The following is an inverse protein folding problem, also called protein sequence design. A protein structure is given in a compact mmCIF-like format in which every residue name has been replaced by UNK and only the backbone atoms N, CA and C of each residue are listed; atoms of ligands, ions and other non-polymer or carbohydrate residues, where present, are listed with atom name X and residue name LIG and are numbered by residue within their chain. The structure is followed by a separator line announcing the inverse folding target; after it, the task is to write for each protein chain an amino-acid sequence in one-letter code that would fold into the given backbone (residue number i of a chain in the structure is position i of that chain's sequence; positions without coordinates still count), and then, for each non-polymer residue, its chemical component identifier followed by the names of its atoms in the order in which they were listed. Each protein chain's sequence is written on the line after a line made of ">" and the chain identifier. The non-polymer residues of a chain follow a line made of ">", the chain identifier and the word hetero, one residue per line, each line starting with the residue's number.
data_IF_206398797972
#
_entry.id   IF_206398797972
#
_cell.length_a   1.000
_cell.length_b   1.000
_cell.length_c   1.000
_cell.angle_alpha   90.00
_cell.angle_beta   90.00
_cell.angle_gamma   90.00
#
_symmetry.space_group_name_H-M   'P 1'
#
loop_
_entity.id
_entity.type
_entity.pdbx_description
1 polymer ?
#
# COMPACT_ATOMS: atom_id res chain seq x y z
N UNK A 1 7.21 -19.44 -10.37
CA UNK A 1 6.77 -19.47 -8.92
C UNK A 1 7.85 -18.07 -8.22
N UNK A 2 8.56 -17.27 -9.26
CA UNK A 2 9.20 -16.16 -7.83
C UNK A 2 8.32 -15.23 -8.12
N UNK A 3 7.17 -15.29 -7.97
CA UNK A 3 6.35 -14.03 -8.03
C UNK A 3 5.69 -13.60 -6.08
N UNK A 4 5.70 -14.86 -5.53
CA UNK A 4 4.49 -14.08 -4.57
C UNK A 4 5.45 -14.05 -3.44
N UNK A 5 7.03 -14.61 -3.10
CA UNK A 5 7.63 -14.41 -2.04
C UNK A 5 7.75 -13.09 -1.95
N UNK A 6 8.28 -11.94 -2.38
CA UNK A 6 8.45 -10.41 -2.61
C UNK A 6 6.92 -9.70 -1.84
N UNK A 7 5.80 -10.63 -1.81
CA UNK A 7 4.62 -10.19 -1.63
C UNK A 7 4.36 -10.90 -0.03
N UNK A 8 4.57 -11.90 -0.05
CA UNK A 8 4.73 -12.47 1.61
C UNK A 8 6.08 -12.01 2.36
N UNK A 9 6.93 -11.68 1.89
CA UNK A 9 8.21 -11.41 2.63
C UNK A 9 7.78 -9.97 2.87
N UNK A 10 6.46 -9.53 3.47
CA UNK A 10 5.80 -7.84 3.68
C UNK A 10 5.54 -7.83 5.05
N UNK A 11 5.15 -8.81 5.67
CA UNK A 11 4.36 -9.06 7.18
C UNK A 11 5.26 -8.67 7.57
N UNK A 12 6.52 -9.14 8.40
CA UNK A 12 6.92 -7.89 9.25
C UNK A 12 7.41 -7.00 8.71
N UNK A 13 7.62 -6.04 8.06
CA UNK A 13 7.32 -4.74 7.16
C UNK A 13 6.51 -3.94 7.28
N UNK A 14 4.92 -4.64 7.06
CA UNK A 14 4.04 -4.34 7.24
C UNK A 14 3.44 -3.79 8.90
N UNK A 15 3.95 -4.71 9.73
CA UNK A 15 3.90 -4.32 11.06
C UNK A 15 5.23 -3.30 11.56
N UNK A 16 6.09 -3.27 11.05
CA UNK A 16 7.24 -1.86 11.22
C UNK A 16 6.59 -0.98 10.89
N UNK A 17 5.78 -0.59 9.63
CA UNK A 17 5.66 0.66 8.79
C UNK A 17 4.41 0.87 9.60
N UNK A 18 3.34 0.58 9.83
CA UNK A 18 2.19 0.44 11.02
C UNK A 18 2.53 1.23 12.27
N UNK A 19 3.47 0.40 12.53
CA UNK A 19 3.62 1.31 14.30
C UNK A 19 4.54 2.32 14.23
N UNK A 20 5.18 2.68 12.92
CA UNK A 20 6.07 3.50 13.43
C UNK A 20 5.39 4.95 12.45
N UNK A 21 4.40 4.78 11.70
CA UNK A 21 3.35 5.60 11.34
C UNK A 21 2.15 6.03 12.59
N UNK A 22 2.31 5.16 13.19
CA UNK A 22 1.38 5.28 14.78
C UNK A 22 2.01 5.95 15.41
N UNK A 23 3.26 5.71 16.25
CA UNK A 23 4.38 6.58 16.67
C UNK A 23 4.55 7.88 16.37
N UNK A 24 4.70 8.15 15.01
CA UNK A 24 4.77 9.49 14.53
C UNK A 24 3.45 10.35 14.87
N UNK A 25 2.52 9.69 14.98
CA UNK A 25 0.96 10.32 15.56
C UNK A 25 1.34 11.06 16.35
N UNK A 26 1.99 11.32 17.89
CA UNK A 26 2.51 11.07 19.21
C UNK A 26 3.89 11.91 18.87
N UNK A 27 4.69 11.80 18.30
CA UNK A 27 5.92 12.55 18.40
C UNK A 27 5.50 13.73 17.53
N UNK A 28 4.97 13.62 16.65
CA UNK A 28 4.83 15.12 15.68
C UNK A 28 4.75 16.26 16.49
N UNK A 29 5.37 17.30 15.28
CA UNK A 29 4.84 18.30 16.18
C UNK A 29 3.73 19.43 14.95
N UNK A 30 2.50 19.93 15.62
CA UNK A 30 1.62 20.41 15.39
C UNK A 30 1.67 21.57 15.44
N UNK A 31 1.43 22.61 14.03
CA UNK A 31 1.57 23.69 14.40
C UNK A 31 0.29 24.33 14.12
N UNK A 32 -1.02 23.57 14.14
CA UNK A 32 -2.35 23.86 14.44
C UNK A 32 -2.77 22.56 15.76
N UNK A 33 -3.08 23.34 16.67
CA UNK A 33 -4.68 22.30 17.54
C UNK A 33 -5.63 21.51 17.00
N UNK A 34 -5.88 22.67 15.97
CA UNK A 34 -6.70 21.10 15.67
C UNK A 34 -6.38 20.07 15.02
N UNK A 35 -5.44 20.01 14.22
CA UNK A 35 -4.79 18.97 13.28
C UNK A 35 -4.16 17.71 14.59
N UNK A 36 -3.92 18.32 15.78
CA UNK A 36 -3.18 17.79 16.45
C UNK A 36 -4.35 16.68 17.34
N UNK A 37 -5.71 17.47 17.13
CA UNK A 37 -6.58 16.83 17.64
C UNK A 37 -7.69 16.11 17.16
N UNK A 38 -7.53 16.43 15.63
CA UNK A 38 -7.82 15.37 14.70
C UNK A 38 -7.00 14.17 14.36
N UNK A 39 -5.65 14.14 14.46
CA UNK A 39 -4.55 13.09 15.06
C UNK A 39 -4.82 12.00 15.75
N UNK A 40 -4.92 13.08 17.46
CA UNK A 40 -5.01 12.21 18.19
C UNK A 40 -6.10 11.31 18.04
N UNK A 41 -7.02 11.61 17.59
CA UNK A 41 -8.64 11.14 17.83
C UNK A 41 -8.82 10.30 17.11
N UNK A 42 -8.44 9.95 15.96
CA UNK A 42 -8.67 9.12 14.70
C UNK A 42 -7.73 8.33 14.18
N UNK A 43 -6.47 8.89 15.05
CA UNK A 43 -5.23 8.50 14.17
C UNK A 43 -5.11 7.93 12.67
N UNK A 44 -5.46 8.52 11.98
CA UNK A 44 -5.22 7.80 10.53
C UNK A 44 -3.65 8.21 9.97
N UNK A 45 -3.42 6.90 9.33
CA UNK A 45 -1.91 7.01 8.62
C UNK A 45 -2.48 6.68 7.01
N UNK A 46 -1.56 6.97 6.76
CA UNK A 46 -1.30 6.89 4.99
C UNK A 46 -0.02 5.87 3.99
N UNK A 47 -0.68 4.58 4.04
CA UNK A 47 0.65 4.20 3.17
C UNK A 47 0.15 4.13 1.95
N UNK A 48 1.00 4.35 1.01
CA UNK A 48 1.14 4.23 -0.41
C UNK A 48 1.76 3.41 -0.96
N UNK A 49 2.02 2.66 -2.20
CA UNK A 49 3.26 1.62 -2.71
C UNK A 49 3.81 2.42 -3.73
N UNK A 50 4.86 1.97 -4.06
CA UNK A 50 5.35 2.81 -5.78
C UNK A 50 6.19 1.70 -6.53
N UNK A 51 6.01 1.85 -7.93
CA UNK A 51 6.80 0.60 -8.75
C UNK A 51 5.75 0.08 -8.93
N UNK A 52 4.88 0.09 -8.92
CA UNK A 52 3.91 -0.79 -9.97
C UNK A 52 4.55 -1.16 -11.16
N UNK A 53 4.64 -0.03 -12.08
CA UNK A 53 4.75 0.04 -13.04
C UNK A 53 6.26 -1.18 -13.19
N UNK A 54 7.15 -0.72 -12.69
CA UNK A 54 8.44 -1.77 -12.46
C UNK A 54 8.36 -3.50 -12.33
N UNK A 55 6.93 -3.94 -11.31
CA UNK A 55 6.61 -4.81 -11.37
C UNK A 55 5.85 -5.69 -12.46
N UNK A 56 4.88 -4.70 -13.02
CA UNK A 56 4.15 -5.29 -14.28
C UNK A 56 5.39 -5.21 -15.40
N UNK A 57 6.67 -4.58 -15.16
CA UNK A 57 7.63 -4.93 -16.59
C UNK A 57 8.55 -5.67 -16.11
N UNK A 58 8.74 -6.04 -15.11
CA UNK A 58 9.73 -7.24 -14.74
C UNK A 58 9.21 -8.82 -14.67
N UNK A 59 7.73 -8.27 -14.76
CA UNK A 59 6.85 -9.66 -14.91
C UNK A 59 6.70 -9.82 -16.88
N UNK A 60 6.65 -9.33 -17.64
CA UNK A 60 6.27 -8.99 -18.93
C UNK A 60 5.15 -8.86 -19.49
N UNK A 61 4.35 -8.45 -18.00
CA UNK A 61 2.93 -7.71 -18.25
C UNK A 61 2.99 -6.32 -18.84
N UNK A 62 2.27 -5.94 -19.67
CA UNK A 62 1.35 -4.67 -19.84
C UNK A 62 0.35 -4.53 -19.40
N UNK A 63 0.54 -2.95 -18.48
CA UNK A 63 -0.71 -2.41 -18.03
C UNK A 63 -1.86 -2.46 -18.12
N UNK A 64 -2.09 -2.70 -19.35
CA UNK A 64 -3.69 -2.50 -19.82
C UNK A 64 -4.58 -4.36 -19.96
N UNK A 65 -3.08 -5.22 -19.70
CA UNK A 65 -3.77 -6.67 -20.01
C UNK A 65 -4.68 -7.19 -18.69
N UNK A 66 -5.34 -8.01 -18.80
CA UNK A 66 -6.69 -8.49 -17.30
C UNK A 66 -5.59 -9.26 -16.62
N UNK A 67 -4.35 -9.70 -16.91
CA UNK A 67 -3.53 -10.28 -15.91
C UNK A 67 -2.66 -8.70 -15.14
N UNK A 68 -2.93 -8.12 -15.54
CA UNK A 68 -2.20 -6.69 -14.96
C UNK A 68 -2.65 -6.33 -13.59
N UNK A 69 -4.68 -6.17 -14.18
CA UNK A 69 -5.17 -5.90 -13.08
C UNK A 69 -5.92 -6.77 -12.25
N UNK A 70 -5.84 -8.07 -12.29
CA UNK A 70 -5.82 -8.88 -11.55
C UNK A 70 -4.54 -9.11 -10.26
N UNK A 71 -3.84 -8.61 -11.17
CA UNK A 71 -2.41 -8.57 -10.25
C UNK A 71 -2.51 -7.37 -9.23
N UNK A 72 -3.04 -6.41 -10.28
CA UNK A 72 -3.51 -5.24 -9.39
C UNK A 72 -4.39 -5.26 -7.98
N UNK A 73 -5.39 -5.63 -8.07
CA UNK A 73 -6.36 -6.28 -7.21
C UNK A 73 -5.55 -7.24 -6.38
N UNK A 74 -5.13 -8.20 -6.59
CA UNK A 74 -4.13 -9.07 -5.92
C UNK A 74 -3.47 -8.16 -4.30
N UNK A 75 -2.44 -7.83 -4.91
CA UNK A 75 -1.36 -6.52 -4.14
C UNK A 75 -2.22 -5.38 -3.32
N UNK A 76 -3.31 -4.64 -4.00
CA UNK A 76 -4.32 -4.30 -2.75
C UNK A 76 -4.72 -4.81 -1.53
N UNK A 77 -5.32 -6.10 -2.08
CA UNK A 77 -6.24 -6.62 -1.48
C UNK A 77 -4.99 -7.22 -0.32
N UNK A 78 -3.68 -7.60 -0.36
CA UNK A 78 -3.04 -8.02 0.31
C UNK A 78 -2.33 -7.12 1.44
N UNK A 79 -2.13 -6.32 0.74
CA UNK A 79 -1.69 -4.72 1.39
C UNK A 79 -2.54 -4.21 2.78
N UNK A 80 -4.30 -3.98 2.22
CA UNK A 80 -5.07 -3.51 3.05
C UNK A 80 -5.18 -4.55 4.16
N UNK A 81 -5.31 -5.95 3.74
CA UNK A 81 -5.53 -7.01 4.77
C UNK A 81 -4.61 -6.74 5.43
N UNK A 82 -3.23 -7.03 5.47
CA UNK A 82 -1.82 -6.65 6.40
C UNK A 82 -1.90 -5.54 7.08
N UNK A 83 -1.97 -4.75 6.65
CA UNK A 83 -2.20 -2.97 7.49
C UNK A 83 -3.45 -3.12 8.40
N UNK A 84 -4.35 -3.54 8.28
CA UNK A 84 -5.62 -3.92 8.79
C UNK A 84 -5.42 -4.77 10.43
N UNK A 85 -5.13 -5.72 9.93
CA UNK A 85 -4.25 -6.85 10.94
C UNK A 85 -2.91 -6.36 11.74
N UNK A 86 -2.45 -5.27 11.22
CA UNK A 86 -1.03 -4.76 12.11
C UNK A 86 -1.63 -3.92 12.92
N UNK A 87 -2.66 -2.84 12.67
CA UNK A 87 -3.36 -1.82 13.30
C UNK A 87 -4.57 -2.39 14.25
N UNK A 88 -4.91 -3.42 14.24
CA UNK A 88 -6.03 -4.76 15.03
C UNK A 88 -4.99 -4.86 16.43
N UNK A 89 -3.47 -5.35 15.67
CA UNK A 89 -2.50 -6.06 16.78
C UNK A 89 -2.03 -4.48 17.77
N UNK A 90 -1.99 -3.75 17.23
CA UNK A 90 -1.54 -2.20 18.13
C UNK A 90 -2.85 -2.25 18.85
N UNK A 91 -3.92 -2.25 18.52
CA UNK A 91 -4.81 -1.87 19.51
C UNK A 91 -5.40 -2.77 20.85
N UNK A 92 -4.49 -3.64 20.34
CA UNK A 92 -4.72 -5.04 21.66
C UNK A 92 -3.78 -4.57 22.88
N UNK A 93 -2.89 -3.61 22.45
CA UNK A 93 -1.67 -3.33 23.18
C UNK A 93 -2.03 -1.42 24.15
N UNK A 94 -2.05 -0.71 22.48
CA UNK A 94 -2.37 0.64 23.03
C UNK A 94 -3.97 1.18 23.47
N UNK A 95 -5.08 0.12 22.87
CA UNK A 95 -6.03 0.46 22.67
C UNK A 95 -6.80 0.87 21.26
N UNK A 96 -7.92 1.05 20.71
CA UNK A 96 -8.59 1.39 19.56
C UNK A 96 -8.39 3.06 19.71
N UNK A 97 -8.48 3.66 18.37
CA UNK A 97 -8.42 4.56 18.60
C UNK A 97 -9.87 5.42 19.06
N UNK A 98 -9.94 6.89 19.67
CA UNK A 98 -11.07 7.08 20.40
C UNK A 98 -12.51 7.46 19.85
N UNK A 99 -12.42 7.53 18.55
CA UNK A 99 -14.04 7.50 17.51
C UNK A 99 -13.97 6.12 16.92
N UNK A 100 -13.53 4.52 17.07
CA UNK A 100 -13.70 3.93 16.72
C UNK A 100 -14.79 3.03 16.89
N UNK A 101 -15.52 3.33 18.15
CA UNK A 101 -16.95 3.26 18.39
C UNK A 101 -18.35 3.70 17.53
N UNK A 102 -18.70 3.03 16.94
CA UNK A 102 -19.69 3.29 15.99
C UNK A 102 -19.33 3.60 14.34
N UNK A 103 -17.90 3.16 14.61
CA UNK A 103 -17.37 3.45 12.97
C UNK A 103 -18.04 2.80 11.95
N UNK A 104 -17.71 2.51 11.05
CA UNK A 104 -18.10 0.98 9.71
C UNK A 104 -17.54 -0.02 10.51
N UNK A 105 -16.13 -0.19 10.78
CA UNK A 105 -15.35 -1.25 11.10
C UNK A 105 -15.69 -1.81 12.68
N UNK A 106 -16.43 -1.03 12.89
CA UNK A 106 -16.52 -1.35 14.43
C UNK A 106 -17.96 -2.29 14.37
N UNK A 107 -18.49 -2.05 13.55
CA UNK A 107 -19.64 -2.84 12.73
C UNK A 107 -19.34 -4.02 11.99
N UNK A 108 -18.17 -4.38 11.28
CA UNK A 108 -17.79 -5.41 10.68
C UNK A 108 -17.84 -4.95 9.76
N UNK A 109 -17.86 -3.65 9.29
CA UNK A 109 -17.57 -3.20 7.71
C UNK A 109 -16.66 -2.81 6.92
N UNK A 110 -15.70 -3.82 6.50
CA UNK A 110 -14.42 -3.05 5.89
C UNK A 110 -14.53 -2.40 4.35
N UNK A 111 -13.60 -1.92 3.96
CA UNK A 111 -13.62 -1.12 2.28
C UNK A 111 -13.97 -2.04 1.22
N UNK A 112 -13.98 -3.29 1.52
CA UNK A 112 -14.66 -3.82 -0.01
C UNK A 112 -15.85 -4.43 0.09
N UNK A 113 -16.33 -4.33 1.34
CA UNK A 113 -17.97 -3.87 1.85
C UNK A 113 -18.63 -2.71 1.17
N UNK A 114 -18.16 -1.87 1.63
CA UNK A 114 -18.62 -0.85 0.80
C UNK A 114 -18.69 -0.39 -0.04
N UNK A 115 -17.70 -1.21 -1.49
CA UNK A 115 -18.15 -1.38 -2.73
C UNK A 115 -18.68 -2.19 -2.98
N UNK A 116 -19.25 -3.02 -2.37
CA UNK A 116 -20.00 -4.20 -2.93
C UNK A 116 -18.75 -5.53 -3.54
N UNK A 117 -17.68 -5.69 -2.87
CA UNK A 117 -16.45 -6.22 -3.64
C UNK A 117 -16.60 -7.33 -2.75
N UNK A 118 -16.48 -8.48 -3.34
CA UNK A 118 -16.17 -9.76 -2.51
C UNK A 118 -14.59 -9.85 -2.60
N UNK A 119 -13.89 -9.87 -1.74
CA UNK A 119 -12.67 -10.35 -1.51
C UNK A 119 -12.28 -11.41 -1.90
N UNK A 120 -11.28 -12.03 -2.43
CA UNK A 120 -10.45 -12.96 -3.04
C UNK A 120 -10.34 -14.36 -1.46
N UNK A 121 -10.05 -15.65 -1.72
CA UNK A 121 -9.54 -16.53 -0.88
C UNK A 121 -8.26 -16.23 -0.33
N UNK A 122 -7.59 -15.44 -0.89
CA UNK A 122 -5.93 -14.84 -0.07
C UNK A 122 -5.86 -14.78 0.76
N UNK A 123 -6.53 -14.12 1.42
CA UNK A 123 -6.20 -13.59 2.87
C UNK A 123 -7.70 -14.32 3.85
N UNK A 124 -7.50 -14.55 4.71
CA UNK A 124 -7.89 -14.93 5.91
C UNK A 124 -8.98 -13.90 6.40
N UNK A 125 -9.84 -13.32 5.55
CA UNK A 125 -10.82 -12.39 6.08
C UNK A 125 -11.77 -12.84 7.33
N UNK A 126 -12.23 -14.19 7.34
CA UNK A 126 -12.63 -14.25 8.30
C UNK A 126 -12.10 -13.92 9.89
N UNK A 127 -10.91 -14.38 9.68
CA UNK A 127 -10.11 -14.39 11.03
C UNK A 127 -10.12 -12.87 11.18
N UNK A 128 -9.77 -12.09 10.21
CA UNK A 128 -9.35 -10.84 10.33
C UNK A 128 -10.80 -10.07 10.83
N UNK A 129 -11.53 -10.21 10.75
CA UNK A 129 -12.65 -9.56 10.90
C UNK A 129 -13.11 -10.41 12.63
N UNK A 130 -12.60 -11.48 12.90
CA UNK A 130 -13.12 -11.73 14.36
C UNK A 130 -11.78 -10.78 15.22
N UNK A 131 -10.33 -10.72 14.69
CA UNK A 131 -9.53 -10.05 15.52
C UNK A 131 -10.01 -8.49 15.50
N UNK A 132 -10.80 -8.04 14.75
CA UNK A 132 -11.28 -6.61 14.70
C UNK A 132 -12.23 -6.72 15.28
N UNK A 133 -13.27 -7.40 15.61
CA UNK A 133 -14.67 -7.37 16.46
C UNK A 133 -13.94 -7.19 17.91
N UNK A 134 -12.91 -8.40 18.11
CA UNK A 134 -12.81 -8.59 19.76
C UNK A 134 -11.58 -7.06 20.35
N UNK A 135 -10.66 -6.81 19.14
CA UNK A 135 -9.96 -5.48 19.53
C UNK A 135 -9.83 -4.32 19.16
N UNK A 136 -10.72 -4.63 17.95
CA UNK A 136 -10.71 -3.33 16.93
C UNK A 136 -9.51 -2.93 16.36
N UNK A 137 -9.08 -1.64 16.20
CA UNK A 137 -8.15 -1.20 15.12
C UNK A 137 -7.29 0.17 15.96
N UNK A 138 -6.05 0.28 15.52
CA UNK A 138 -5.44 1.19 16.21
C UNK A 138 -5.86 2.71 15.28
N UNK A 139 -5.96 2.72 14.11
CA UNK A 139 -6.19 3.42 13.27
C UNK A 139 -7.27 3.44 12.45
N UNK A 140 -7.93 4.39 12.01
CA UNK A 140 -8.96 4.71 11.20
C UNK A 140 -9.17 4.78 10.15
N UNK A 141 -8.10 5.24 9.24
CA UNK A 141 -7.48 4.88 8.05
C UNK A 141 -6.19 4.62 8.27
N UNK A 142 -5.87 3.78 6.55
CA UNK A 142 -4.45 2.94 6.78
C UNK A 142 -4.26 3.16 5.57
N UNK A 143 -4.49 2.38 4.13
CA UNK A 143 -4.18 3.07 2.71
C UNK A 143 -4.25 3.98 1.90
N UNK A 144 -3.48 4.70 2.04
CA UNK A 144 -3.93 6.16 0.69
C UNK A 144 -3.19 6.34 -0.59
N UNK A 145 -3.69 6.15 -2.03
CA UNK A 145 -3.11 5.81 -3.05
C UNK A 145 -2.63 7.33 -3.43
N UNK A 146 -2.80 8.01 -2.59
CA UNK A 146 -2.27 10.01 -3.11
C UNK A 146 -0.73 10.18 -2.15
N UNK A 147 0.65 10.68 -3.26
CA UNK A 147 1.23 10.97 -2.68
C UNK A 147 1.88 10.92 -3.73
N UNK A 148 2.39 11.76 -4.76
CA UNK A 148 3.49 12.58 -5.67
C UNK A 148 3.72 11.69 -7.20
N UNK A 149 2.67 11.51 -8.05
CA UNK A 149 2.97 11.03 -9.34
C UNK A 149 4.09 9.88 -9.96
N UNK A 150 4.35 9.11 -9.12
CA UNK A 150 4.77 7.62 -9.57
C UNK A 150 4.52 6.60 -8.80
N UNK A 151 3.50 6.54 -8.38
CA UNK A 151 3.13 5.18 -7.32
C UNK A 151 2.43 4.19 -8.34
N UNK A 152 1.31 4.33 -8.48
CA UNK A 152 0.63 3.68 -9.58
C UNK A 152 0.68 3.75 -10.53
N UNK A 153 1.11 5.15 -11.81
CA UNK A 153 1.19 5.49 -13.10
C UNK A 153 1.89 4.31 -13.96
N UNK A 154 1.50 3.74 -15.17
CA UNK A 154 2.68 3.76 -16.05
C UNK A 154 3.53 4.54 -16.48
N UNK A 155 5.02 3.97 -16.80
CA UNK A 155 5.40 4.91 -17.47
C UNK A 155 5.31 6.32 -18.37
N UNK A 156 5.45 7.55 -18.09
CA UNK A 156 4.49 8.50 -18.50
C UNK A 156 5.40 8.55 -20.17
N UNK A 157 6.95 8.36 -19.95
CA UNK A 157 7.87 8.15 -20.81
C UNK A 157 9.34 7.18 -20.66
N UNK A 158 9.27 6.53 -21.81
CA UNK A 158 11.07 5.48 -21.48
C UNK A 158 12.47 6.38 -21.66
N UNK A 159 12.23 8.01 -22.11
CA UNK A 159 13.29 8.88 -22.01
C UNK A 159 12.99 9.94 -21.19
N UNK A 160 12.84 10.48 -20.00
CA UNK A 160 13.16 11.91 -19.25
C UNK A 160 13.99 12.71 -19.41
N UNK A 161 13.92 13.88 -19.48
CA UNK A 161 14.90 15.07 -19.22
C UNK A 161 15.65 14.91 -17.52
N UNK A 162 16.06 14.78 -16.98
CA UNK A 162 17.04 14.38 -15.71
C UNK A 162 18.02 16.50 -15.44
N UNK A 163 17.83 17.27 -16.16
CA UNK A 163 17.88 18.34 -16.24
C UNK A 163 19.90 18.31 -16.67
N UNK A 164 20.73 18.76 -15.55
CA UNK A 164 22.04 18.70 -15.68
C UNK A 164 22.74 17.47 -15.99
N UNK A 165 21.59 16.75 -15.25
CA UNK A 165 22.48 14.63 -15.95
C UNK A 165 22.09 14.42 -17.14
N UNK A 166 21.23 15.61 -17.79
CA UNK A 166 21.28 14.87 -19.29
C UNK A 166 19.96 13.88 -19.44
N UNK A 167 19.78 13.41 -20.58
CA UNK A 167 18.52 12.42 -20.74
C UNK A 167 19.08 11.06 -19.90
N UNK A 168 17.76 10.75 -19.37
CA UNK A 168 17.46 9.33 -18.42
C UNK A 168 16.67 8.29 -19.24
N UNK A 169 17.00 7.62 -19.34
CA UNK A 169 16.49 6.31 -20.49
C UNK A 169 15.66 5.14 -19.04
N UNK A 170 14.54 4.85 -19.35
CA UNK A 170 14.18 3.39 -18.75
C UNK A 170 15.11 2.20 -18.91
N UNK A 171 15.42 2.11 -17.58
CA UNK A 171 16.66 0.83 -17.56
C UNK A 171 16.07 -0.32 -17.76
N UNK A 172 15.05 -1.04 -18.06
CA UNK A 172 14.11 -2.05 -17.88
C UNK A 172 14.03 -2.42 -19.47
N UNK A 173 13.60 -1.20 -20.34
CA UNK A 173 14.09 -1.11 -21.66
C UNK A 173 15.01 -1.22 -22.60
N UNK A 174 16.36 -0.34 -21.97
CA UNK A 174 17.48 -0.96 -22.20
C UNK A 174 18.41 -1.91 -21.87
N UNK A 175 18.15 -2.67 -21.12
CA UNK A 175 18.80 -3.98 -20.91
C UNK A 175 17.44 -4.65 -21.68
N UNK A 176 16.52 -4.68 -22.09
CA UNK A 176 15.97 -5.61 -23.10
C UNK A 176 16.22 -5.64 -24.29
N UNK A 177 16.79 -4.07 -24.29
CA UNK A 177 17.32 -3.90 -26.02
C UNK A 177 18.49 -4.37 -25.64
N UNK A 178 19.49 -4.26 -25.25
CA UNK A 178 20.78 -4.93 -24.92
C UNK A 178 20.98 -6.35 -24.96
N UNK A 179 19.88 -6.88 -24.19
CA UNK A 179 19.78 -8.47 -24.39
C UNK A 179 19.47 -9.27 -25.93
N UNK A 180 18.37 -8.13 -26.32
CA UNK A 180 18.32 -8.40 -27.98
C UNK A 180 19.13 -8.08 -28.90
N UNK A 181 20.79 -7.97 -28.32
CA UNK A 181 21.25 -7.17 -29.60
C UNK A 181 21.05 -5.60 -30.56
N UNK A 182 20.06 -4.88 -29.97
CA UNK A 182 20.21 -3.62 -30.03
C UNK A 182 20.66 -2.87 -28.86
N UNK A 183 22.43 -3.05 -29.44
CA UNK A 183 23.48 -2.51 -29.09
C UNK A 183 23.27 -0.50 -29.84
N UNK A 184 23.65 0.40 -28.88
CA UNK A 184 23.89 1.36 -29.38
C UNK A 184 25.04 1.33 -30.22
N UNK A 185 24.58 2.28 -31.15
CA UNK A 185 26.27 2.51 -32.01
C UNK A 185 26.99 3.28 -31.65
N UNK A 186 28.60 2.88 -31.84
CA UNK A 186 29.24 3.93 -31.69
C UNK A 186 28.90 5.49 -32.04
#
# INVERSE_FOLDING_TARGET
>A
MFHWTIIQLSLPVTGDVTNDLDRIIDENYYPLESARTSNIRHRPIGIGVHGLADVFILLGMSFDFPEALQLNTNIFETIYYHFLKASSKLSVKDGAYETYKGSPMSKGILQPDMWKVTPSYRCDWPVLRDMISNNGVRNSLLVSLGGNNKGLEPYASNISNGGLSGEIVNMHLLRDLINKGFGLRE
#
